data_IF_194438230455
#
_entry.id   IF_194438230455
#
_cell.length_a   1.000
_cell.length_b   1.000
_cell.length_c   1.000
_cell.angle_alpha   90.00
_cell.angle_beta   90.00
_cell.angle_gamma   90.00
#
_symmetry.space_group_name_H-M   'P 1'
#
loop_
_entity.id
_entity.type
_entity.pdbx_description
1 polymer ?
#
# COMPACT_ATOMS: atom_id res chain seq x y z
N UNK A 1 18.06 13.45 10.53
CA UNK A 1 17.52 13.59 9.08
C UNK A 1 17.36 11.75 8.23
N UNK A 2 15.96 11.38 7.72
CA UNK A 2 16.20 10.50 7.24
C UNK A 2 16.85 10.64 6.22
N UNK A 3 17.18 9.16 5.54
CA UNK A 3 17.95 8.82 4.10
C UNK A 3 17.00 9.00 2.97
N UNK A 4 16.03 7.99 3.31
CA UNK A 4 14.58 7.97 2.79
C UNK A 4 13.79 9.12 3.12
N UNK A 5 12.35 8.74 2.22
CA UNK A 5 11.13 9.36 2.31
C UNK A 5 10.43 9.49 3.85
N UNK A 6 10.27 9.43 5.04
CA UNK A 6 9.94 9.85 6.52
C UNK A 6 7.80 9.11 5.77
N UNK A 7 7.90 7.99 6.70
CA UNK A 7 6.41 7.65 6.13
C UNK A 7 5.25 8.39 7.68
N UNK A 8 5.77 9.36 8.15
CA UNK A 8 5.13 9.50 9.17
C UNK A 8 4.81 9.49 10.22
N UNK A 9 5.53 7.50 10.43
CA UNK A 9 5.43 6.91 11.78
C UNK A 9 6.92 6.66 12.00
N UNK A 10 6.68 7.64 13.40
CA UNK A 10 8.28 7.66 14.22
C UNK A 10 9.13 6.49 14.25
N UNK A 11 8.21 5.49 15.02
CA UNK A 11 9.23 4.13 15.53
C UNK A 11 9.78 3.89 14.22
N UNK A 12 8.98 3.44 13.56
CA UNK A 12 9.08 3.05 11.81
C UNK A 12 10.18 3.77 10.78
N UNK A 13 9.94 4.81 10.89
CA UNK A 13 10.70 5.67 10.08
C UNK A 13 12.29 5.88 11.10
N UNK A 14 12.41 5.54 12.21
CA UNK A 14 13.81 4.94 12.88
C UNK A 14 14.15 3.95 12.77
N UNK A 15 13.90 2.89 12.04
CA UNK A 15 14.28 1.69 11.82
C UNK A 15 14.24 1.50 10.68
N UNK A 16 13.77 2.04 9.73
CA UNK A 16 14.05 1.81 8.03
C UNK A 16 14.75 3.11 7.61
N UNK A 17 14.93 4.19 8.28
CA UNK A 17 15.77 5.29 7.57
C UNK A 17 15.06 6.53 7.00
N UNK A 18 13.27 5.89 6.82
CA UNK A 18 12.22 6.37 5.69
C UNK A 18 12.72 5.22 4.61
N UNK A 19 11.54 5.71 3.68
CA UNK A 19 11.51 4.77 2.54
C UNK A 19 12.98 4.91 1.18
N UNK A 20 13.97 3.88 1.15
CA UNK A 20 14.25 4.10 0.07
C UNK A 20 14.21 4.47 -1.26
N UNK A 21 14.45 5.31 -2.06
CA UNK A 21 14.62 5.08 -3.02
C UNK A 21 15.20 4.28 -3.83
N UNK A 22 14.38 3.63 -5.11
CA UNK A 22 14.84 2.48 -5.69
C UNK A 22 14.23 1.14 -4.66
N UNK A 23 13.87 0.96 -3.74
CA UNK A 23 13.46 0.10 -2.58
C UNK A 23 12.42 -0.24 -3.21
N UNK A 24 11.91 -2.14 -3.08
CA UNK A 24 11.07 -2.73 -3.03
C UNK A 24 10.54 -2.84 -1.42
N UNK A 25 9.53 -2.42 -1.20
CA UNK A 25 8.88 -2.73 -0.01
C UNK A 25 7.50 -3.80 0.05
N UNK A 26 7.93 -4.58 0.76
CA UNK A 26 6.65 -5.62 0.71
C UNK A 26 5.71 -5.45 2.27
N UNK A 27 4.97 -5.12 1.82
CA UNK A 27 3.46 -4.85 3.70
C UNK A 27 2.78 -5.87 3.21
N UNK A 28 2.85 -7.13 4.51
CA UNK A 28 2.36 -8.25 4.34
C UNK A 28 1.15 -8.84 5.27
N UNK A 29 0.04 -9.03 5.28
CA UNK A 29 -0.81 -9.20 6.38
C UNK A 29 -1.82 -10.69 5.72
N UNK A 30 -2.03 -10.89 7.20
CA UNK A 30 -3.42 -12.07 7.06
C UNK A 30 -4.62 -11.01 6.66
N UNK A 31 -5.74 -10.87 5.68
CA UNK A 31 -7.17 -10.55 5.84
C UNK A 31 -7.49 -10.15 6.96
N UNK A 32 -8.30 -8.58 7.22
CA UNK A 32 -8.62 -8.45 8.18
C UNK A 32 -8.00 -7.58 9.25
N UNK A 33 -6.35 -7.49 8.75
CA UNK A 33 -5.42 -6.97 9.79
C UNK A 33 -4.98 -5.39 9.51
N UNK A 34 -5.69 -4.90 8.59
CA UNK A 34 -5.57 -3.19 8.24
C UNK A 34 -4.55 -2.82 7.27
N UNK A 35 -3.80 -3.98 6.21
CA UNK A 35 -2.97 -3.34 5.38
C UNK A 35 -3.17 -2.50 4.51
N UNK A 36 -4.61 -2.55 4.08
CA UNK A 36 -4.73 -1.33 2.86
C UNK A 36 -4.78 0.24 3.93
N UNK A 37 -5.52 0.07 5.08
CA UNK A 37 -5.54 1.02 6.25
C UNK A 37 -4.28 1.62 6.34
N UNK A 38 -2.95 1.07 6.53
CA UNK A 38 -1.83 1.06 6.95
C UNK A 38 -1.20 1.64 5.77
N UNK A 39 -1.32 1.38 5.05
CA UNK A 39 -0.32 2.03 3.60
C UNK A 39 -1.41 3.07 3.13
N UNK A 40 -2.64 3.26 3.35
CA UNK A 40 -3.16 4.32 2.78
C UNK A 40 -3.10 5.96 3.91
N UNK A 41 -2.38 5.16 5.43
CA UNK A 41 -1.94 6.23 6.18
C UNK A 41 -0.62 6.59 6.18
N UNK A 42 0.33 5.86 4.83
CA UNK A 42 1.70 6.11 4.49
C UNK A 42 1.52 7.41 3.57
N UNK A 43 0.84 6.60 2.43
CA UNK A 43 0.55 7.63 1.53
C UNK A 43 -0.12 9.23 2.13
N UNK A 44 -0.64 9.08 2.49
CA UNK A 44 -1.94 10.06 3.05
C UNK A 44 -0.59 11.08 3.63
N UNK A 45 -0.02 10.57 4.58
CA UNK A 45 1.27 11.31 5.17
C UNK A 45 2.23 12.05 3.99
N UNK A 46 2.58 11.00 3.64
CA UNK A 46 3.92 11.52 2.57
C UNK A 46 3.29 12.61 1.46
N UNK A 47 2.16 12.30 0.95
CA UNK A 47 1.73 13.27 0.04
C UNK A 47 1.51 15.11 0.96
N UNK A 48 0.69 14.70 2.34
CA UNK A 48 0.20 15.65 2.90
C UNK A 48 1.61 16.39 3.01
N UNK A 49 2.56 15.69 4.07
CA UNK A 49 3.51 16.39 5.18
C UNK A 49 4.99 16.34 4.42
N UNK A 50 4.89 15.74 3.68
CA UNK A 50 6.56 15.48 2.68
C UNK A 50 6.31 16.42 1.08
N UNK A 51 5.12 16.51 1.06
CA UNK A 51 4.88 17.41 -0.14
C UNK A 51 5.37 16.24 -1.65
N UNK A 52 5.34 14.92 -1.52
CA UNK A 52 5.74 13.98 -2.35
C UNK A 52 4.48 13.53 -2.98
N UNK A 53 4.75 13.44 -4.48
CA UNK A 53 3.45 13.01 -5.29
C UNK A 53 3.28 11.57 -4.83
N UNK A 54 2.16 10.75 -4.38
CA UNK A 54 1.91 9.35 -4.76
C UNK A 54 1.26 8.72 -5.50
N UNK A 55 1.20 7.61 -6.09
CA UNK A 55 0.63 7.03 -7.32
C UNK A 55 -0.14 5.32 -6.42
N UNK A 56 -0.91 5.47 -6.71
CA UNK A 56 -1.92 4.13 -5.66
C UNK A 56 -2.76 3.77 -6.77
N UNK A 57 -2.02 2.15 -7.13
CA UNK A 57 -2.56 1.38 -7.51
C UNK A 57 -3.39 0.35 -7.03
N UNK A 58 -4.66 0.74 -6.84
CA UNK A 58 -5.92 -0.68 -6.46
C UNK A 58 -6.34 -1.61 -7.23
N UNK A 59 -6.38 -2.56 -6.77
CA UNK A 59 -6.55 -4.15 -7.57
C UNK A 59 -8.22 -4.90 -7.01
N UNK A 60 -8.06 -4.41 -5.81
CA UNK A 60 -9.08 -4.66 -5.08
C UNK A 60 -10.08 -3.40 -5.00
N UNK A 61 -10.39 -2.45 -4.17
CA UNK A 61 -10.76 -1.44 -4.05
C UNK A 61 -11.01 -0.29 -5.32
N UNK A 62 -12.01 0.29 -5.42
CA UNK A 62 -12.88 1.50 -6.62
C UNK A 62 -11.90 2.79 -5.99
N UNK A 63 -11.37 3.64 -7.10
CA UNK A 63 -11.14 5.14 -6.77
C UNK A 63 -11.90 5.75 -5.68
N UNK A 64 -13.22 5.74 -5.55
CA UNK A 64 -14.23 6.12 -4.55
C UNK A 64 -14.04 5.75 -3.36
N UNK A 65 -14.18 3.97 -3.01
CA UNK A 65 -13.55 3.73 -2.18
C UNK A 65 -12.52 4.05 -1.20
N UNK A 66 -11.84 4.19 -1.89
CA UNK A 66 -10.36 4.19 -1.73
C UNK A 66 -10.40 5.80 -1.10
N UNK A 67 -10.88 6.72 -1.60
CA UNK A 67 -11.41 8.64 -1.28
C UNK A 67 -12.07 8.60 0.31
N UNK A 68 -13.15 7.48 0.19
CA UNK A 68 -13.78 7.72 1.12
C UNK A 68 -12.95 7.19 2.72
N UNK A 69 -12.19 6.41 2.46
CA UNK A 69 -11.30 5.47 3.13
C UNK A 69 -10.90 6.18 3.93
N UNK A 70 -9.59 7.60 2.96
CA UNK A 70 -8.74 8.29 3.28
C UNK A 70 -9.74 9.30 3.76
N UNK A 71 -10.34 10.05 3.51
CA UNK A 71 -11.45 10.82 4.26
C UNK A 71 -11.90 10.55 5.29
N UNK A 72 -12.32 9.54 5.78
CA UNK A 72 -12.79 9.16 6.52
C UNK A 72 -12.10 8.95 8.15
N UNK A 73 -11.04 8.60 7.27
CA UNK A 73 -9.66 8.50 8.46
C UNK A 73 -8.76 9.90 8.82
N UNK A 74 -9.14 11.13 8.11
CA UNK A 74 -8.66 12.04 8.00
C UNK A 74 -9.44 12.78 8.89
N UNK A 75 -10.88 12.65 8.75
CA UNK A 75 -12.13 13.39 9.49
C UNK A 75 -11.94 12.80 10.94
N UNK A 76 -11.28 11.54 11.10
CA UNK A 76 -11.97 10.99 12.08
C UNK A 76 -12.91 10.22 12.84
N UNK A 77 -14.05 10.02 11.92
CA UNK A 77 -14.79 9.64 11.48
C UNK A 77 -15.25 8.17 11.50
N UNK A 78 -16.00 7.07 12.17
CA UNK A 78 -16.06 5.66 11.59
C UNK A 78 -16.38 5.76 9.80
N UNK A 79 -15.67 4.71 9.59
CA UNK A 79 -15.66 4.08 8.72
C UNK A 79 -17.08 3.80 8.13
N UNK A 80 -18.17 2.82 9.28
CA UNK A 80 -19.08 2.30 8.61
C UNK A 80 -20.34 3.24 8.70
N UNK A 81 -19.64 4.30 9.88
CA UNK A 81 -20.48 5.63 9.87
C UNK A 81 -20.61 6.32 8.21
N UNK A 82 -19.70 6.32 7.74
CA UNK A 82 -19.32 7.40 6.68
C UNK A 82 -20.11 6.69 5.75
N UNK A 83 -19.96 5.01 5.58
CA UNK A 83 -20.63 4.75 4.21
C UNK A 83 -22.18 4.48 4.78
N UNK A 84 -22.61 4.86 5.33
CA UNK A 84 -23.93 4.20 5.62
C UNK A 84 -24.69 5.92 6.08
N UNK A 85 -23.68 7.27 6.04
CA UNK A 85 -24.60 7.94 6.10
C UNK A 85 -25.25 7.97 7.34
N UNK A 86 -25.01 7.65 8.34
CA UNK A 86 -25.29 7.68 9.69
C UNK A 86 -24.15 8.76 10.76
N UNK A 87 -24.00 10.48 9.79
CA UNK A 87 -23.09 11.39 10.54
C UNK A 87 -23.74 12.23 11.10
N UNK A 88 -23.21 12.58 12.41
CA UNK A 88 -22.96 13.87 13.14
C UNK A 88 -23.20 14.96 12.71
N UNK A 89 -23.80 16.07 12.87
CA UNK A 89 -23.92 17.10 12.32
C UNK A 89 -22.79 17.65 12.49
N UNK A 90 -21.69 17.46 13.93
CA UNK A 90 -20.17 18.01 13.78
C UNK A 90 -19.41 17.13 12.92
N UNK A 91 -19.94 15.95 12.56
CA UNK A 91 -18.75 15.13 11.30
C UNK A 91 -19.09 15.53 10.00
N UNK A 92 -20.08 16.39 9.74
CA UNK A 92 -19.88 17.53 8.48
C UNK A 92 -18.95 18.57 8.60
N UNK A 93 -18.48 19.24 9.74
CA UNK A 93 -17.90 20.01 9.91
C UNK A 93 -16.23 19.15 9.71
N UNK A 94 -16.00 18.02 10.59
CA UNK A 94 -14.83 17.55 10.10
C UNK A 94 -14.51 17.40 8.56
N UNK A 95 -15.39 16.63 8.05
CA UNK A 95 -15.13 16.22 6.60
C UNK A 95 -15.28 17.65 5.68
N UNK A 96 -15.90 18.39 6.02
CA UNK A 96 -15.24 19.79 5.33
C UNK A 96 -13.90 20.08 5.56
N UNK A 97 -13.47 19.71 6.38
CA UNK A 97 -11.87 20.35 6.83
C UNK A 97 -11.00 18.90 6.29
N UNK A 98 -11.23 17.72 6.36
CA UNK A 98 -10.59 16.94 5.72
C UNK A 98 -10.72 17.34 4.03
N UNK A 99 -11.71 17.29 3.93
CA UNK A 99 -11.67 17.73 2.24
C UNK A 99 -10.40 18.78 1.80
N UNK A 100 -10.51 20.01 2.72
CA UNK A 100 -10.07 21.21 2.33
C UNK A 100 -8.83 20.75 2.53
N UNK A 101 -8.32 19.84 3.63
CA UNK A 101 -6.85 19.43 3.40
C UNK A 101 -6.08 18.25 2.67
N UNK A 102 -7.15 17.63 2.22
CA UNK A 102 -6.95 16.64 0.78
C UNK A 102 -6.87 17.05 -0.22
N UNK A 103 -7.83 18.13 -0.82
CA UNK A 103 -7.47 19.20 -1.92
C UNK A 103 -6.48 19.23 -3.01
N UNK A 104 -5.85 19.69 -1.72
CA UNK A 104 -4.12 19.57 -3.00
C UNK A 104 -2.97 18.86 -2.56
N UNK A 105 -3.41 17.71 -2.12
CA UNK A 105 -2.58 16.43 -1.73
C UNK A 105 -2.32 15.67 -2.93
N UNK A 106 -1.07 15.73 -3.19
CA UNK A 106 -0.61 14.93 -4.40
C UNK A 106 -0.66 13.89 -4.85
N UNK A 107 -2.21 12.81 -5.13
CA UNK A 107 -2.65 11.94 -4.29
C UNK A 107 -2.96 11.38 -6.03
N UNK A 108 -2.45 10.09 -6.73
CA UNK A 108 -3.14 9.91 -8.11
C UNK A 108 -3.87 8.42 -7.27
N UNK A 109 -4.96 8.32 -7.68
CA UNK A 109 -5.42 6.79 -7.57
C UNK A 109 -6.14 5.96 -9.15
N UNK A 110 -5.34 4.87 -9.18
CA UNK A 110 -5.87 4.23 -10.48
C UNK A 110 -6.67 2.98 -9.92
N UNK A 111 -7.56 2.76 -10.33
CA UNK A 111 -8.14 1.30 -10.08
C UNK A 111 -8.21 0.30 -11.15
N UNK A 112 -7.80 0.29 -12.02
CA UNK A 112 -7.75 -0.88 -13.22
C UNK A 112 -7.25 -2.20 -12.78
N UNK A 113 -8.32 -2.80 -12.80
CA UNK A 113 -8.05 -4.42 -12.57
C UNK A 113 -7.53 -5.05 -13.93
N UNK A 114 -6.74 -5.93 -13.24
CA UNK A 114 -5.56 -6.73 -14.33
C UNK A 114 -4.39 -6.19 -14.83
N UNK A 115 -4.35 -4.38 -14.30
CA UNK A 115 -3.46 -3.95 -14.49
C UNK A 115 -1.55 -4.59 -14.73
N UNK A 116 -0.85 -4.33 -15.83
CA UNK A 116 0.00 -4.94 -16.03
C UNK A 116 1.18 -3.76 -15.34
N UNK A 117 2.73 -4.29 -14.81
CA UNK A 117 3.58 -3.40 -15.03
C UNK A 117 3.49 -2.29 -15.74
N UNK A 118 4.09 -2.60 -17.16
CA UNK A 118 4.38 -1.56 -18.47
C UNK A 118 3.04 -0.57 -18.38
N UNK A 119 1.84 -1.14 -17.86
CA UNK A 119 0.72 0.17 -17.87
C UNK A 119 0.87 1.09 -17.15
N UNK A 120 1.45 0.29 -15.73
CA UNK A 120 1.69 1.37 -14.53
C UNK A 120 2.51 2.54 -14.72
N UNK A 121 3.90 1.89 -15.52
CA UNK A 121 5.08 2.77 -15.94
C UNK A 121 4.35 3.81 -16.74
N UNK A 122 3.49 3.37 -18.17
CA UNK A 122 3.15 4.14 -18.97
C UNK A 122 2.13 5.63 -17.85
N UNK A 123 1.20 5.39 -17.49
CA UNK A 123 0.40 5.74 -16.60
C UNK A 123 1.25 7.04 -15.32
N UNK A 124 2.53 6.57 -14.97
CA UNK A 124 3.45 7.16 -14.22
C UNK A 124 3.95 8.08 -14.69
N UNK A 125 4.74 7.83 -15.95
CA UNK A 125 5.09 8.55 -16.77
C UNK A 125 4.32 9.93 -17.68
N UNK A 126 2.85 9.61 -17.46
CA UNK A 126 1.73 10.47 -18.41
C UNK A 126 2.12 11.73 -17.02
N UNK A 127 1.95 11.24 -15.50
CA UNK A 127 1.42 11.93 -14.40
C UNK A 127 3.11 12.65 -14.56
N UNK A 128 4.30 12.14 -14.42
CA UNK A 128 5.58 13.05 -14.20
C UNK A 128 5.79 14.15 -15.70
N UNK A 129 4.83 13.76 -17.53
CA UNK A 129 5.11 14.60 -18.01
C UNK A 129 4.89 16.11 -17.65
N UNK A 130 3.87 16.29 -16.54
CA UNK A 130 3.24 17.71 -16.02
C UNK A 130 4.45 18.71 -15.42
N UNK A 131 5.23 19.74 -16.12
CA UNK A 131 6.89 20.31 -15.21
C UNK A 131 5.97 21.08 -14.63
N UNK A 132 5.25 21.32 -14.38
CA UNK A 132 4.40 22.16 -12.70
C UNK A 132 4.34 21.48 -11.28
N UNK A 133 4.51 20.32 -11.59
CA UNK A 133 4.51 19.21 -10.67
C UNK A 133 5.61 18.54 -10.40
N UNK A 134 5.91 17.92 -9.42
CA UNK A 134 7.29 16.96 -9.20
C UNK A 134 6.81 16.32 -9.33
N UNK A 135 7.30 14.96 -9.72
CA UNK A 135 7.36 13.83 -10.45
C UNK A 135 6.70 13.02 -9.14
N UNK A 136 6.11 12.02 -9.38
CA UNK A 136 5.81 10.73 -8.94
C UNK A 136 7.25 9.61 -7.68
N UNK A 137 6.81 10.16 -6.62
CA UNK A 137 7.90 9.79 -5.58
C UNK A 137 7.48 8.43 -4.46
N UNK A 138 6.37 7.74 -4.42
CA UNK A 138 5.96 6.91 -4.00
C UNK A 138 4.95 6.18 -4.84
N UNK A 139 5.15 4.71 -5.08
CA UNK A 139 4.16 4.12 -5.59
C UNK A 139 3.25 3.13 -4.66
N UNK A 140 2.20 3.01 -4.34
CA UNK A 140 1.49 1.89 -3.47
C UNK A 140 0.50 1.15 -4.64
N UNK A 141 0.79 -0.35 -4.18
CA UNK A 141 0.29 -1.31 -4.92
C UNK A 141 -0.73 -2.50 -3.67
N UNK A 142 -1.56 -2.02 -4.14
CA UNK A 142 -2.86 -3.19 -3.31
C UNK A 142 -3.29 -3.83 -3.83
N UNK A 143 -3.09 -5.18 -4.17
CA UNK A 143 -2.72 -6.11 -3.34
C UNK A 143 -1.87 -6.71 -4.48
N UNK A 144 -0.71 -7.47 -4.42
CA UNK A 144 0.24 -8.04 -4.97
C UNK A 144 -0.50 -9.06 -6.21
N UNK A 145 -0.68 -9.62 -4.86
CA UNK A 145 -1.65 -11.54 -5.91
C UNK A 145 -2.77 -11.02 -6.90
N UNK A 146 -3.55 -9.77 -7.05
CA UNK A 146 -4.41 -9.54 -8.05
C UNK A 146 -3.33 -8.76 -9.51
N UNK A 147 -2.57 -8.94 -9.58
CA UNK A 147 -1.46 -8.40 -10.96
C UNK A 147 -1.31 -9.74 -11.50
N UNK A 148 -1.31 -9.36 -12.58
CA UNK A 148 -1.32 -10.13 -14.01
C UNK A 148 -0.05 -9.36 -14.79
N UNK A 149 0.66 -10.57 -15.45
CA UNK A 149 1.72 -10.34 -16.59
C UNK A 149 1.41 -9.82 -17.89
N UNK A 150 0.03 -9.97 -17.74
CA UNK A 150 -0.89 -9.83 -19.59
C UNK A 150 -0.44 -11.10 -20.33
N UNK A 151 0.59 -12.26 -19.66
CA UNK A 151 0.45 -13.55 -20.51
C UNK A 151 -0.15 -14.57 -19.76
N UNK A 152 -0.66 -15.25 -20.50
CA UNK A 152 -1.35 -17.15 -19.70
C UNK A 152 -0.03 -17.85 -19.02
N UNK A 153 -0.35 -17.80 -18.01
CA UNK A 153 0.81 -18.48 -16.84
C UNK A 153 0.49 -20.00 -15.72
N UNK A 154 0.93 -21.31 -16.87
CA UNK A 154 0.08 -22.16 -16.29
C UNK A 154 0.57 -22.34 -14.54
N UNK A 155 1.44 -21.51 -14.05
CA UNK A 155 2.26 -21.42 -12.78
C UNK A 155 2.12 -19.65 -12.09
N UNK A 156 1.17 -20.10 -11.04
CA UNK A 156 1.42 -18.70 -10.51
C UNK A 156 1.93 -18.44 -9.57
N UNK A 157 2.83 -19.07 -9.23
CA UNK A 157 3.94 -18.86 -8.29
C UNK A 157 5.49 -18.01 -8.87
N UNK A 158 5.40 -18.80 -10.35
CA UNK A 158 6.51 -18.04 -11.23
C UNK A 158 5.59 -16.51 -11.97
N UNK A 159 4.33 -16.66 -12.08
CA UNK A 159 3.91 -14.84 -12.19
C UNK A 159 4.27 -14.41 -11.39
N UNK A 160 3.73 -14.53 -10.03
CA UNK A 160 4.26 -13.64 -9.25
C UNK A 160 5.75 -13.04 -8.13
N UNK A 161 6.74 -14.65 -8.58
CA UNK A 161 8.13 -14.22 -8.94
C UNK A 161 8.35 -13.65 -10.03
N UNK A 162 7.70 -13.19 -11.13
CA UNK A 162 8.19 -12.32 -12.33
C UNK A 162 7.93 -11.12 -11.73
N UNK A 163 6.91 -10.90 -11.56
CA UNK A 163 6.07 -9.38 -11.01
C UNK A 163 6.83 -8.71 -9.85
N UNK A 164 7.67 -9.41 -9.11
CA UNK A 164 8.03 -8.93 -7.76
C UNK A 164 9.49 -8.43 -8.39
N UNK A 165 9.81 -8.86 -9.37
CA UNK A 165 11.35 -8.74 -10.24
C UNK A 165 11.32 -7.67 -10.88
N UNK A 166 9.82 -7.81 -11.29
CA UNK A 166 9.65 -6.33 -12.38
C UNK A 166 9.45 -5.13 -11.83
N UNK A 167 8.53 -5.83 -10.38
CA UNK A 167 8.55 -4.34 -9.12
C UNK A 167 9.80 -3.48 -9.22
N UNK A 168 10.54 -4.75 -8.78
CA UNK A 168 11.54 -4.21 -8.42
C UNK A 168 12.45 -3.08 -9.09
N UNK A 169 12.55 -3.74 -10.58
CA UNK A 169 13.23 -2.99 -11.83
C UNK A 169 12.62 -1.55 -11.72
N UNK A 170 11.31 -1.66 -12.04
CA UNK A 170 10.67 -0.80 -11.74
C UNK A 170 11.12 0.53 -11.10
N UNK A 171 11.20 0.18 -9.26
CA UNK A 171 11.67 1.16 -8.06
C UNK A 171 12.78 1.56 -8.36
N UNK A 172 14.06 0.72 -9.10
CA UNK A 172 15.30 1.40 -9.53
C UNK A 172 15.73 2.71 -10.88
N UNK A 173 14.47 1.66 -11.71
CA UNK A 173 14.73 2.68 -13.14
C UNK A 173 14.06 4.02 -13.04
N UNK A 174 12.98 4.28 -11.98
CA UNK A 174 12.14 5.27 -11.87
C UNK A 174 12.65 5.91 -10.27
N UNK A 175 13.42 5.67 -9.57
CA UNK A 175 14.33 5.93 -8.45
C UNK A 175 13.31 6.60 -7.53
N UNK A 176 12.61 5.25 -7.00
CA UNK A 176 11.09 5.48 -6.15
C UNK A 176 11.35 4.43 -5.04
N UNK A 177 10.57 4.24 -4.16
CA UNK A 177 10.03 3.90 -3.35
C UNK A 177 8.51 2.78 -3.99
N UNK A 178 9.00 1.52 -4.06
CA UNK A 178 7.43 0.85 -4.17
C UNK A 178 6.91 -0.03 -2.81
N UNK A 179 5.94 0.38 -2.24
CA UNK A 179 4.90 -0.24 -1.31
C UNK A 179 3.96 -1.58 -1.96
N UNK A 180 4.39 -2.50 -2.03
CA UNK A 180 3.65 -3.70 -2.58
C UNK A 180 2.88 -4.17 -1.29
N UNK A 181 1.52 -4.26 -1.47
CA UNK A 181 0.85 -4.87 -0.48
C UNK A 181 0.95 -6.65 -0.74
N UNK A 182 0.80 -7.43 0.34
CA UNK A 182 0.66 -8.63 0.36
C UNK A 182 -0.01 -9.75 1.17
N UNK A 183 -0.89 -10.27 0.72
CA UNK A 183 -2.19 -10.86 1.83
C UNK A 183 -0.96 -12.48 1.87
N UNK A 184 -1.20 -12.94 3.27
CA UNK A 184 -0.83 -13.84 3.48
C UNK A 184 -1.73 -15.03 3.31
N UNK A 185 -1.75 -16.49 3.25
CA UNK A 185 -2.85 -17.06 3.10
C UNK A 185 -2.79 -18.20 4.69
N UNK A 186 -3.98 -18.75 4.96
CA UNK A 186 -4.21 -19.04 5.97
C UNK A 186 -3.83 -20.33 6.64
N UNK A 187 -2.75 -20.67 5.78
CA UNK A 187 -1.55 -21.67 6.23
C UNK A 187 -0.88 -20.92 7.10
N UNK A 188 -0.90 -19.97 7.41
CA UNK A 188 0.09 -19.11 8.42
C UNK A 188 -0.39 -19.58 9.77
N UNK A 189 -2.08 -19.94 10.22
CA UNK A 189 -2.66 -20.01 11.08
C UNK A 189 -2.68 -21.60 11.64
N UNK A 190 -2.04 -22.31 10.81
CA UNK A 190 -2.53 -23.78 11.21
C UNK A 190 -1.06 -24.56 11.43
N UNK A 191 -0.30 -23.47 11.57
CA UNK A 191 1.26 -23.70 11.96
C UNK A 191 1.41 -23.40 13.22
N UNK A 192 1.45 -24.83 14.17
CA UNK A 192 2.05 -24.84 15.75
C UNK A 192 0.94 -24.78 16.74
N UNK A 193 1.16 -25.94 17.66
CA UNK A 193 0.84 -25.69 18.71
C UNK A 193 1.07 -24.50 19.83
N UNK A 194 2.21 -23.59 19.31
CA UNK A 194 2.71 -22.70 20.17
C UNK A 194 2.37 -21.36 19.58
N UNK A 195 1.48 -20.97 20.63
CA UNK A 195 0.73 -19.58 20.92
C UNK A 195 1.73 -17.98 20.20
N UNK A 196 1.80 -18.15 19.47
CA UNK A 196 2.36 -17.15 18.33
C UNK A 196 1.70 -17.44 17.01
N UNK A 197 0.69 -16.55 16.28
CA UNK A 197 0.49 -16.35 15.32
C UNK A 197 0.96 -14.96 14.85
N UNK A 198 2.04 -14.59 14.48
CA UNK A 198 2.80 -13.93 14.60
C UNK A 198 3.58 -14.42 12.92
N UNK A 199 3.09 -13.75 11.61
CA UNK A 199 3.80 -14.07 10.69
C UNK A 199 5.75 -14.17 10.75
N UNK A 200 6.12 -15.08 10.06
CA UNK A 200 7.42 -14.80 9.44
C UNK A 200 7.83 -15.15 8.10
N UNK A 201 8.92 -14.92 7.55
CA UNK A 201 9.48 -14.56 6.30
C UNK A 201 8.71 -15.78 5.58
N UNK A 202 9.18 -17.04 6.36
CA UNK A 202 8.70 -18.75 5.73
C UNK A 202 7.04 -18.31 5.10
N UNK A 203 6.21 -17.91 5.48
CA UNK A 203 4.92 -17.35 5.49
C UNK A 203 5.12 -17.04 3.86
N UNK A 204 6.13 -15.99 3.16
CA UNK A 204 5.89 -15.46 2.16
C UNK A 204 5.95 -17.06 1.14
N UNK A 205 6.45 -17.91 1.21
CA UNK A 205 7.22 -18.96 0.65
C UNK A 205 5.97 -19.68 -0.74
N UNK A 206 4.68 -19.45 -0.44
CA UNK A 206 3.82 -19.56 -1.20
C UNK A 206 3.64 -18.69 -2.25
N UNK A 207 3.67 -17.62 -1.92
CA UNK A 207 3.98 -16.40 -3.01
C UNK A 207 4.82 -16.25 -3.59
N UNK A 208 5.89 -17.55 -3.84
CA UNK A 208 7.29 -17.17 -5.01
C UNK A 208 8.32 -16.51 -4.46
N UNK A 209 9.38 -16.11 -4.86
CA UNK A 209 10.60 -15.12 -4.30
C UNK A 209 10.28 -13.93 -4.17
N UNK A 210 8.76 -13.12 -3.75
CA UNK A 210 9.01 -12.50 -3.29
C UNK A 210 10.09 -11.69 -2.09
N UNK A 211 10.10 -12.59 -1.32
CA UNK A 211 11.74 -11.94 -0.13
C UNK A 211 12.86 -11.90 -0.74
N UNK A 212 13.45 -12.59 -1.88
CA UNK A 212 14.35 -12.40 -2.56
C UNK A 212 14.56 -11.10 -3.47
N UNK A 213 13.09 -10.63 -3.67
CA UNK A 213 13.59 -9.49 -4.76
C UNK A 213 13.25 -7.95 -4.05
N UNK A 214 12.60 -8.37 -2.75
CA UNK A 214 12.14 -7.38 -1.52
C UNK A 214 13.75 -6.50 -0.55
N UNK A 215 13.68 -5.45 -0.38
CA UNK A 215 14.74 -4.61 0.44
C UNK A 215 14.30 -4.82 1.43
N UNK A 216 13.23 -4.70 1.77
CA UNK A 216 12.54 -4.71 3.47
C UNK A 216 10.74 -5.49 2.98
N UNK A 217 10.85 -6.09 4.27
CA UNK A 217 9.01 -7.12 4.63
C UNK A 217 9.08 -6.85 5.66
N UNK A 218 7.61 -5.82 5.88
CA UNK A 218 7.06 -5.50 6.84
C UNK A 218 5.49 -6.40 7.38
N UNK A 219 5.28 -7.15 8.15
CA UNK A 219 4.23 -7.44 9.02
C UNK A 219 3.45 -6.93 9.69
N UNK A 220 2.28 -6.50 9.23
CA UNK A 220 1.24 -6.37 10.09
C UNK A 220 0.56 -7.23 10.73
N UNK A 221 0.47 -7.04 12.21
CA UNK A 221 -0.12 -7.71 13.13
C UNK A 221 -1.13 -7.39 14.08
N UNK A 222 -2.11 -7.71 14.53
CA UNK A 222 -2.70 -7.34 15.32
C UNK A 222 -3.23 -8.52 16.47
N UNK A 223 -2.85 -8.57 17.90
CA UNK A 223 -3.26 -9.75 19.03
C UNK A 223 -4.44 -9.27 18.86
N UNK A 224 -5.46 -8.47 19.29
CA UNK A 224 -6.79 -8.68 19.03
C UNK A 224 -7.77 -8.95 18.46
N UNK A 225 -7.76 -9.06 17.19
CA UNK A 225 -7.83 -9.86 16.12
C UNK A 225 -7.82 -11.55 16.38
N UNK A 226 -6.93 -11.81 17.19
CA UNK A 226 -7.30 -13.70 17.91
C UNK A 226 -7.63 -13.77 18.96
N UNK A 227 -7.53 -12.57 20.17
CA UNK A 227 -7.99 -12.59 21.13
C UNK A 227 -9.81 -12.63 21.11
N UNK A 228 -10.41 -12.38 20.13
CA UNK A 228 -11.93 -12.18 19.74
C UNK A 228 -12.18 -13.24 19.45
N UNK A 229 -11.63 -14.62 18.51
CA UNK A 229 -11.91 -15.76 18.37
C UNK A 229 -11.47 -17.09 19.84
#
# INVERSE_FOLDING_TARGET
KYKGIPTGFRLLDTVLTGLGRGDLIILAARPGMGKTSFALNIATRVAMQQKVPVAIFSLEMTKEQLTNRILSAEAGIDSQAFRTGALRAEDWEYLALATEKLHDAPIYMDDTSGITITEMKAKIRRVNQDPTRPNVGLIVIDYLQLMTTGQRSENRVQEISSITRNLKIMAKEMNVPIIALSQLSRAVEKQGNNSSHRPQLSDLRDSGSIEQDADCVLFLYRDSYYASQ
#
